data_IF_467444816670
#
_entry.id   IF_467444816670
#
_cell.length_a   1.000
_cell.length_b   1.000
_cell.length_c   1.000
_cell.angle_alpha   90.00
_cell.angle_beta   90.00
_cell.angle_gamma   90.00
#
_symmetry.space_group_name_H-M   'P 1'
#
loop_
_entity.id
_entity.type
_entity.pdbx_description
1 polymer ?
#
# COMPACT_ATOMS: atom_id res chain seq x y z
N UNK A 1 -13.64 -1.31 1.94
CA UNK A 1 -14.65 -1.84 0.93
C UNK A 1 -16.01 -1.76 1.26
N UNK A 2 -16.66 -2.14 0.30
CA UNK A 2 -17.99 -2.01 0.43
C UNK A 2 -18.59 -2.67 -0.90
N UNK A 3 -19.73 -3.88 -0.47
CA UNK A 3 -19.98 -4.62 -1.55
C UNK A 3 -20.96 -3.68 -2.38
N UNK A 4 -20.89 -3.76 -3.69
CA UNK A 4 -21.57 -3.04 -4.99
C UNK A 4 -22.56 -3.82 -5.85
N UNK A 5 -24.08 -4.12 -5.56
CA UNK A 5 -24.54 -5.41 -6.46
C UNK A 5 -25.00 -4.34 -7.77
N UNK A 6 -24.40 -5.32 -9.24
CA UNK A 6 -24.84 -4.50 -10.42
C UNK A 6 -26.83 -5.38 -10.89
N UNK A 7 -27.88 -5.11 -10.90
CA UNK A 7 -28.81 -5.49 -11.19
C UNK A 7 -29.33 -5.11 -12.55
N UNK A 8 -29.24 -6.42 -13.24
CA UNK A 8 -30.11 -6.62 -14.81
C UNK A 8 -31.30 -7.61 -14.42
N UNK A 9 -32.49 -7.13 -15.66
CA UNK A 9 -33.46 -7.84 -15.99
C UNK A 9 -33.42 -10.01 -15.57
N UNK A 10 -31.64 -9.96 -15.78
CA UNK A 10 -32.04 -11.86 -16.01
C UNK A 10 -30.84 -11.94 -14.78
N UNK A 11 -29.93 -11.13 -14.10
CA UNK A 11 -28.91 -11.37 -13.34
C UNK A 11 -28.45 -10.23 -12.82
N UNK A 12 -27.91 -10.77 -11.42
CA UNK A 12 -27.23 -10.12 -10.35
C UNK A 12 -25.71 -10.76 -10.10
N UNK A 13 -25.02 -9.29 -10.00
CA UNK A 13 -23.29 -9.52 -10.34
C UNK A 13 -23.18 -8.61 -9.12
N UNK A 14 -22.20 -9.33 -8.08
CA UNK A 14 -21.47 -8.94 -7.10
C UNK A 14 -20.19 -8.26 -7.64
N UNK A 15 -19.92 -7.22 -6.99
CA UNK A 15 -18.95 -6.29 -6.68
C UNK A 15 -18.20 -6.10 -5.41
N UNK A 16 -16.94 -6.17 -5.08
CA UNK A 16 -16.25 -5.49 -4.10
C UNK A 16 -15.20 -4.11 -4.86
N UNK A 17 -16.39 -2.63 -4.03
CA UNK A 17 -15.62 -1.59 -4.44
C UNK A 17 -14.56 -0.77 -3.62
N UNK A 18 -13.92 -0.08 -4.06
CA UNK A 18 -12.90 0.26 -2.64
C UNK A 18 -13.10 2.08 -3.29
N UNK A 19 -13.44 2.99 -2.29
CA UNK A 19 -13.26 4.73 -2.42
C UNK A 19 -12.09 4.84 -2.38
N UNK A 20 -11.52 5.04 -3.40
CA UNK A 20 -9.80 6.04 -3.98
C UNK A 20 -10.05 7.12 -4.13
N UNK A 21 -8.79 8.12 -3.53
CA UNK A 21 -8.63 8.83 -4.06
C UNK A 21 -7.62 9.57 -5.04
N UNK A 22 -7.95 10.01 -6.20
CA UNK A 22 -7.45 10.05 -7.38
C UNK A 22 -7.55 11.45 -7.51
N UNK A 23 -6.37 12.24 -7.64
CA UNK A 23 -6.32 13.65 -8.40
C UNK A 23 -7.25 14.36 -7.40
N UNK A 24 -7.38 14.53 -6.31
CA UNK A 24 -7.92 14.95 -5.30
C UNK A 24 -9.57 14.81 -5.09
N UNK A 25 -9.80 14.26 -6.14
CA UNK A 25 -11.58 13.84 -6.57
C UNK A 25 -11.86 11.80 -6.06
N UNK A 26 -12.72 12.01 -5.37
CA UNK A 26 -12.96 10.93 -4.48
C UNK A 26 -13.85 9.41 -5.73
N UNK A 27 -12.93 8.69 -6.33
CA UNK A 27 -13.37 7.50 -7.46
C UNK A 27 -13.77 6.45 -6.40
N UNK A 28 -14.53 5.61 -7.46
CA UNK A 28 -14.37 4.44 -6.88
C UNK A 28 -14.00 3.35 -7.67
N UNK A 29 -13.16 2.18 -7.65
CA UNK A 29 -12.51 1.30 -7.72
C UNK A 29 -12.73 0.29 -7.21
N UNK A 30 -13.27 -0.75 -8.61
CA UNK A 30 -13.09 -1.87 -8.41
C UNK A 30 -12.11 -2.84 -7.82
N UNK A 31 -12.17 -3.50 -6.80
CA UNK A 31 -11.17 -4.22 -6.22
C UNK A 31 -11.36 -5.75 -6.81
N UNK A 32 -12.19 -6.55 -7.07
CA UNK A 32 -12.87 -7.38 -7.20
C UNK A 32 -14.00 -7.91 -8.07
N UNK A 33 -14.50 -8.79 -8.55
CA UNK A 33 -15.54 -9.01 -9.13
C UNK A 33 -15.68 -10.46 -8.68
N UNK A 34 -16.92 -10.85 -7.90
CA UNK A 34 -16.89 -12.20 -7.06
C UNK A 34 -17.87 -12.85 -8.37
N UNK A 35 -18.57 -12.90 -8.88
CA UNK A 35 -19.29 -13.40 -10.07
C UNK A 35 -20.96 -12.99 -10.02
N UNK A 36 -21.77 -13.70 -10.81
CA UNK A 36 -22.78 -13.68 -11.05
C UNK A 36 -24.06 -14.39 -10.13
N UNK A 37 -24.82 -13.82 -9.40
CA UNK A 37 -26.12 -14.70 -8.54
C UNK A 37 -26.23 -16.12 -8.84
N UNK A 38 -26.13 -16.71 -10.23
CA UNK A 38 -26.31 -17.76 -10.50
C UNK A 38 -25.12 -18.66 -10.11
N UNK A 39 -23.99 -18.01 -10.49
CA UNK A 39 -22.38 -18.63 -10.85
C UNK A 39 -22.03 -19.31 -8.64
N UNK A 40 -22.67 -17.97 -7.91
CA UNK A 40 -22.20 -17.75 -6.65
C UNK A 40 -22.97 -19.13 -5.92
N UNK A 41 -24.73 -18.91 -6.23
CA UNK A 41 -25.56 -19.79 -6.22
C UNK A 41 -24.47 -21.67 -6.05
N UNK A 42 -24.37 -22.05 -7.37
CA UNK A 42 -23.68 -23.17 -7.84
C UNK A 42 -22.55 -23.43 -6.68
N UNK A 43 -21.27 -22.58 -6.58
CA UNK A 43 -20.29 -22.61 -5.86
C UNK A 43 -20.34 -22.54 -4.20
N UNK A 44 -21.73 -22.27 -3.51
CA UNK A 44 -22.18 -21.72 -2.64
C UNK A 44 -22.97 -22.91 -1.97
N UNK A 45 -23.74 -23.66 -2.84
CA UNK A 45 -24.96 -24.65 -2.40
C UNK A 45 -26.38 -23.85 -1.73
N UNK A 46 -26.25 -24.52 -0.50
CA UNK A 46 -27.24 -24.02 0.61
C UNK A 46 -27.24 -22.21 1.28
N UNK A 47 -25.66 -21.65 1.04
CA UNK A 47 -25.77 -20.54 1.64
C UNK A 47 -26.69 -19.17 0.60
N UNK A 48 -27.23 -18.34 1.37
CA UNK A 48 -27.89 -17.36 0.51
C UNK A 48 -26.22 -16.38 -0.17
N UNK A 49 -26.37 -16.34 -1.18
CA UNK A 49 -24.90 -15.39 -2.32
C UNK A 49 -24.59 -13.96 -1.41
N UNK A 50 -26.30 -13.55 -0.93
CA UNK A 50 -25.96 -12.02 -0.81
C UNK A 50 -24.94 -12.24 0.73
N UNK A 51 -25.69 -13.02 1.35
CA UNK A 51 -25.27 -13.13 2.93
C UNK A 51 -23.62 -13.14 3.11
N UNK A 52 -23.13 -14.27 2.03
CA UNK A 52 -22.03 -14.75 2.14
C UNK A 52 -21.02 -13.45 1.31
N UNK A 53 -21.16 -12.72 0.34
CA UNK A 53 -20.99 -11.35 -0.10
C UNK A 53 -20.48 -10.63 1.17
N UNK A 54 -21.34 -10.21 1.66
CA UNK A 54 -21.39 -9.90 2.92
C UNK A 54 -20.36 -10.01 3.31
N UNK A 55 -20.29 -11.13 4.27
CA UNK A 55 -19.17 -11.96 5.00
C UNK A 55 -17.98 -11.81 4.37
N UNK A 56 -18.06 -12.20 2.97
CA UNK A 56 -16.92 -11.85 2.63
C UNK A 56 -16.11 -9.82 2.67
N UNK A 57 -17.01 -9.05 1.91
CA UNK A 57 -16.32 -8.17 1.95
C UNK A 57 -16.21 -7.64 3.52
N UNK A 58 -16.84 -8.30 5.00
CA UNK A 58 -16.31 -7.93 5.82
C UNK A 58 -15.30 -8.22 6.70
N UNK A 59 -14.68 -9.50 6.21
CA UNK A 59 -13.40 -10.57 6.27
C UNK A 59 -12.27 -9.40 5.74
N UNK A 60 -12.76 -9.26 4.67
CA UNK A 60 -11.56 -8.32 3.80
C UNK A 60 -11.03 -7.21 4.12
N UNK A 61 -12.42 -6.44 5.35
CA UNK A 61 -11.54 -5.31 5.54
C UNK A 61 -11.38 -5.06 7.14
N UNK A 62 -11.60 -6.58 7.67
CA UNK A 62 -10.66 -6.76 8.89
C UNK A 62 -9.30 -6.88 8.21
N UNK A 63 -9.04 -7.60 7.50
CA UNK A 63 -7.25 -7.76 7.09
C UNK A 63 -6.73 -6.93 6.72
N UNK A 64 -7.57 -5.84 5.97
CA UNK A 64 -6.63 -4.57 5.82
C UNK A 64 -6.89 -3.38 7.21
N UNK A 65 -8.25 -3.92 8.05
CA UNK A 65 -7.37 -3.45 9.07
C UNK A 65 -6.25 -4.07 10.21
N UNK A 66 -6.39 -5.21 9.83
CA UNK A 66 -5.34 -5.50 11.03
C UNK A 66 -3.65 -5.71 10.22
N UNK A 67 -3.19 -4.80 9.30
CA UNK A 67 -2.14 -4.53 8.98
C UNK A 67 -1.53 -5.75 8.20
N UNK A 68 -2.18 -6.55 7.72
CA UNK A 68 -1.72 -7.58 6.52
C UNK A 68 -2.39 -6.51 5.54
N UNK A 69 -0.77 -5.82 5.09
CA UNK A 69 -0.51 -5.18 4.05
C UNK A 69 -0.80 -6.32 2.98
N UNK A 70 -1.31 -6.24 1.83
CA UNK A 70 -1.73 -7.54 0.58
C UNK A 70 -0.04 -7.55 -0.11
N UNK A 71 0.71 -8.85 0.32
CA UNK A 71 2.05 -8.55 -0.47
C UNK A 71 2.14 -8.01 -1.53
N UNK A 72 2.94 -7.13 -1.79
CA UNK A 72 2.73 -6.23 -3.14
C UNK A 72 3.66 -7.27 -4.54
N UNK A 73 2.89 -8.13 -4.66
CA UNK A 73 3.26 -8.87 -5.98
C UNK A 73 2.94 -7.76 -6.98
N UNK A 74 4.09 -7.35 -7.19
CA UNK A 74 4.16 -6.40 -8.66
C UNK A 74 4.01 -7.30 -9.69
N UNK A 75 2.28 -7.52 -9.90
CA UNK A 75 2.20 -7.48 -11.20
C UNK A 75 2.77 -7.71 -12.87
N UNK A 76 3.59 -8.41 -13.42
CA UNK A 76 4.48 -7.71 -14.57
C UNK A 76 4.04 -8.55 -15.19
N UNK A 77 3.50 -7.45 -16.41
CA UNK A 77 3.12 -8.62 -17.75
C UNK A 77 4.06 -8.67 -18.73
N UNK A 78 4.74 -9.76 -18.98
CA UNK A 78 5.66 -10.23 -20.42
C UNK A 78 5.43 -9.40 -21.93
N UNK A 79 4.05 -9.31 -22.14
CA UNK A 79 4.11 -8.16 -23.40
C UNK A 79 3.72 -6.59 -23.13
N UNK A 80 4.36 -6.11 -21.98
CA UNK A 80 4.15 -4.97 -21.48
C UNK A 80 5.66 -4.29 -21.68
N UNK A 81 5.54 -3.61 -22.74
CA UNK A 81 7.18 -2.71 -23.36
C UNK A 81 7.79 -2.12 -21.85
N UNK A 82 8.88 -2.25 -22.00
CA UNK A 82 9.61 -1.03 -21.36
C UNK A 82 9.86 0.39 -21.79
N UNK A 83 9.19 1.69 -21.41
CA UNK A 83 9.66 2.81 -21.65
C UNK A 83 10.97 3.12 -21.96
N UNK A 84 11.86 3.32 -22.87
CA UNK A 84 12.97 3.27 -22.94
C UNK A 84 13.39 4.99 -22.47
N UNK A 85 14.97 4.82 -21.69
CA UNK A 85 15.05 5.57 -20.60
C UNK A 85 13.92 6.42 -19.24
N UNK A 86 13.66 5.25 -18.95
CA UNK A 86 12.63 5.65 -18.04
C UNK A 86 13.54 4.44 -16.63
N UNK A 87 14.21 5.49 -15.42
CA UNK A 87 14.78 5.19 -14.03
C UNK A 87 13.49 3.93 -13.23
N UNK A 88 14.22 2.84 -13.42
CA UNK A 88 13.10 1.87 -12.21
C UNK A 88 14.18 1.65 -11.25
N UNK A 89 15.35 1.38 -11.21
CA UNK A 89 16.46 1.56 -9.78
C UNK A 89 16.15 2.76 -9.04
N UNK A 90 16.57 2.72 -7.69
CA UNK A 90 16.85 3.56 -6.73
C UNK A 90 17.23 3.07 -6.15
N UNK A 91 18.17 3.86 -5.75
CA UNK A 91 19.11 3.27 -4.18
C UNK A 91 18.28 3.60 -3.25
N UNK A 92 17.72 2.80 -2.72
CA UNK A 92 16.97 2.37 -1.11
C UNK A 92 17.93 1.93 0.09
N UNK A 93 18.69 1.47 0.03
CA UNK A 93 20.21 1.26 0.94
C UNK A 93 19.75 1.26 1.95
N UNK A 94 19.80 2.36 2.37
CA UNK A 94 19.35 3.65 3.37
C UNK A 94 17.89 3.69 4.03
N UNK A 95 17.15 2.95 3.69
CA UNK A 95 16.03 3.35 4.18
C UNK A 95 15.63 2.55 5.60
N UNK A 96 16.34 1.22 5.92
CA UNK A 96 16.89 0.06 6.58
C UNK A 96 17.68 1.12 7.90
N UNK A 97 18.65 1.32 7.69
CA UNK A 97 19.14 2.68 8.92
C UNK A 97 18.64 3.53 8.71
N UNK A 98 17.86 4.26 7.85
CA UNK A 98 16.68 5.24 8.48
C UNK A 98 15.49 4.97 9.66
N UNK A 99 15.20 3.39 9.68
CA UNK A 99 14.24 3.08 10.49
C UNK A 99 15.64 3.24 12.01
N UNK A 100 16.14 2.40 11.95
CA UNK A 100 17.16 2.26 12.82
C UNK A 100 17.62 3.90 13.70
N UNK A 101 17.99 4.53 13.05
CA UNK A 101 18.43 5.95 13.30
C UNK A 101 16.76 6.94 14.10
N UNK A 102 15.83 6.30 13.57
CA UNK A 102 14.91 7.20 13.96
C UNK A 102 14.27 6.26 15.63
N UNK A 103 14.28 5.26 15.09
CA UNK A 103 14.22 4.26 16.56
C UNK A 103 14.95 4.33 17.85
N UNK A 104 16.13 4.76 17.26
CA UNK A 104 16.70 5.30 18.37
C UNK A 104 16.98 6.86 18.40
N UNK A 105 16.12 7.22 18.22
CA UNK A 105 15.40 8.78 18.35
C UNK A 105 16.76 9.98 17.91
N UNK A 106 17.41 9.84 17.23
CA UNK A 106 18.88 10.67 16.90
C UNK A 106 18.10 11.86 16.23
N UNK A 107 17.29 11.72 15.91
CA UNK A 107 16.50 12.62 15.32
C UNK A 107 16.33 14.30 16.14
N UNK A 108 15.70 13.21 17.27
CA UNK A 108 14.84 14.19 18.32
C UNK A 108 16.25 14.85 19.10
N UNK A 109 17.19 13.70 19.37
CA UNK A 109 18.58 14.37 19.93
C UNK A 109 18.88 16.07 18.82
N UNK A 110 19.28 15.56 17.39
CA UNK A 110 19.41 16.59 16.98
C UNK A 110 18.15 17.96 16.38
N UNK A 111 17.09 17.73 17.02
CA UNK A 111 16.10 18.73 16.83
C UNK A 111 16.33 20.19 18.17
N UNK A 112 17.18 19.03 19.15
CA UNK A 112 16.83 19.27 20.96
C UNK A 112 17.89 20.36 20.68
N UNK A 113 19.15 19.96 20.32
CA UNK A 113 20.21 20.54 19.89
C UNK A 113 20.40 21.64 18.97
N UNK A 114 19.67 21.84 17.48
CA UNK A 114 18.89 22.67 16.82
C UNK A 114 18.72 23.16 17.48
N UNK A 115 17.39 23.46 18.15
CA UNK A 115 16.95 24.22 18.88
C UNK A 115 17.41 25.05 20.06
N UNK A 116 18.26 24.48 20.50
CA UNK A 116 19.18 25.37 21.70
C UNK A 116 19.85 25.82 21.59
N UNK A 117 21.01 25.43 20.23
CA UNK A 117 22.01 26.84 19.30
C UNK A 117 21.68 27.37 18.19
N UNK A 118 20.51 27.08 17.90
CA UNK A 118 19.93 27.99 16.32
C UNK A 118 20.81 27.86 15.04
N UNK A 119 21.10 26.66 14.92
CA UNK A 119 22.22 26.81 13.83
C UNK A 119 21.65 26.17 12.92
N UNK A 120 21.96 27.13 11.33
CA UNK A 120 21.79 27.84 10.37
C UNK A 120 21.37 26.26 9.17
N UNK A 121 22.58 25.36 9.63
CA UNK A 121 22.31 24.04 8.69
C UNK A 121 21.76 23.33 9.74
N UNK A 122 21.03 22.18 8.68
CA UNK A 122 20.43 21.10 9.09
C UNK A 122 21.18 20.14 9.89
N UNK A 123 21.35 19.48 11.13
CA UNK A 123 22.42 19.17 12.23
C UNK A 123 21.71 17.43 11.29
N UNK A 124 20.13 17.00 11.98
CA UNK A 124 19.66 15.95 11.27
C UNK A 124 20.12 14.99 9.86
N UNK A 125 20.08 15.95 9.22
CA UNK A 125 20.02 15.80 7.47
C UNK A 125 21.61 15.30 7.85
N UNK A 126 22.65 16.10 8.23
CA UNK A 126 24.15 16.07 8.06
C UNK A 126 24.44 14.78 8.47
N UNK A 127 23.96 14.43 9.96
CA UNK A 127 24.28 13.12 11.04
C UNK A 127 23.86 11.89 10.37
N UNK A 128 22.55 11.89 9.37
CA UNK A 128 22.42 10.97 9.01
C UNK A 128 22.83 10.48 7.85
N UNK A 129 22.97 11.56 7.20
CA UNK A 129 23.90 11.13 5.75
C UNK A 129 25.72 10.58 6.00
N UNK A 130 26.23 11.02 7.14
CA UNK A 130 27.44 10.31 7.49
C UNK A 130 27.20 8.96 8.05
N UNK A 131 26.63 8.99 8.95
CA UNK A 131 26.13 7.83 9.62
C UNK A 131 25.44 6.28 7.83
N UNK A 132 25.23 6.87 7.53
CA UNK A 132 24.43 6.06 6.25
C UNK A 132 25.63 5.81 4.91
N UNK A 133 26.32 6.97 4.84
CA UNK A 133 27.25 6.84 4.28
C UNK A 133 28.77 5.81 4.61
N UNK A 134 28.87 5.85 6.33
CA UNK A 134 30.17 5.42 6.69
C UNK A 134 29.42 3.78 6.34
N UNK A 135 28.54 3.33 6.39
CA UNK A 135 27.84 2.43 6.76
C UNK A 135 27.56 1.28 5.29
N UNK A 136 27.06 2.23 4.05
CA UNK A 136 26.83 1.73 3.11
C UNK A 136 28.02 2.09 2.19
N UNK A 137 29.31 2.53 1.95
CA UNK A 137 30.45 2.98 1.32
C UNK A 137 31.47 2.24 2.02
N UNK A 138 31.65 1.41 1.06
CA UNK A 138 32.91 0.33 1.44
C UNK A 138 33.90 1.16 0.60
N UNK A 139 34.40 1.69 1.55
CA UNK A 139 35.98 2.63 0.74
C UNK A 139 36.42 1.27 -0.05
N UNK A 140 36.66 1.15 -1.05
CA UNK A 140 37.68 0.72 -2.12
C UNK A 140 38.79 1.55 -3.01
#
# INVERSE_FOLDING_TARGET
>A
MRLQISRSKNAASFYVVKSVYVNGKRTNKVHEKLGTYKELKAKLGDKDPYEWAKEYVAELNRLEKEGKEPTVIAKYSPSKLIKMSEQRSFNGGYLFLQKIYHELGLNKICNEISNKYKFEYNLDSILSRLIYGRILCKCQ
#
